data_IF_842344281759
#
_entry.id   IF_842344281759
#
_cell.length_a   1.000
_cell.length_b   1.000
_cell.length_c   1.000
_cell.angle_alpha   90.00
_cell.angle_beta   90.00
_cell.angle_gamma   90.00
#
_symmetry.space_group_name_H-M   'P 1'
#
loop_
_entity.id
_entity.type
_entity.pdbx_description
1 polymer ?
#
# COMPACT_ATOMS: atom_id res chain seq x y z
N UNK A 1 36.33 -12.72 -72.19
CA UNK A 1 36.03 -14.13 -72.47
C UNK A 1 35.27 -15.12 -71.31
N UNK A 2 34.55 -15.86 -71.05
CA UNK A 2 33.25 -15.26 -71.08
C UNK A 2 32.35 -16.45 -70.18
N UNK A 3 31.16 -16.18 -69.83
CA UNK A 3 29.77 -16.29 -70.25
C UNK A 3 28.94 -16.14 -68.90
N UNK A 4 28.11 -14.75 -69.22
CA UNK A 4 26.78 -15.05 -70.07
C UNK A 4 25.36 -15.39 -68.99
N UNK A 5 24.32 -14.74 -68.77
CA UNK A 5 23.32 -15.29 -68.19
C UNK A 5 22.54 -14.43 -67.54
N UNK A 6 21.58 -13.13 -68.12
CA UNK A 6 20.52 -12.73 -67.87
C UNK A 6 19.45 -13.35 -68.18
N UNK A 7 17.70 -13.21 -68.61
CA UNK A 7 17.03 -12.42 -67.15
C UNK A 7 15.63 -13.37 -67.66
N UNK A 8 14.74 -13.07 -67.07
CA UNK A 8 13.14 -13.33 -67.01
C UNK A 8 12.53 -12.81 -65.51
N UNK A 9 12.02 -11.57 -65.11
CA UNK A 9 10.21 -11.38 -65.86
C UNK A 9 9.42 -12.53 -64.66
N UNK A 10 8.73 -12.28 -63.79
CA UNK A 10 7.57 -10.95 -63.18
C UNK A 10 6.14 -11.48 -62.40
N UNK A 11 5.47 -10.30 -62.51
CA UNK A 11 4.99 -9.94 -60.70
C UNK A 11 4.04 -11.00 -60.38
N UNK A 12 4.12 -11.10 -58.90
CA UNK A 12 2.85 -11.91 -58.15
C UNK A 12 2.69 -11.11 -57.33
N UNK A 13 1.40 -10.16 -57.59
CA UNK A 13 0.43 -10.02 -56.56
C UNK A 13 -0.24 -10.58 -55.82
N UNK A 14 -0.57 -10.39 -54.38
CA UNK A 14 -1.60 -11.34 -53.72
C UNK A 14 -1.59 -10.55 -52.79
N UNK A 15 -2.55 -9.45 -52.37
CA UNK A 15 -2.85 -9.11 -50.61
C UNK A 15 -3.52 -10.35 -50.41
N UNK A 16 -2.97 -10.49 -48.92
CA UNK A 16 -4.38 -11.70 -48.05
C UNK A 16 -3.79 -11.31 -46.47
N UNK A 17 -4.79 -10.17 -46.35
CA UNK A 17 -5.28 -10.24 -45.08
C UNK A 17 -4.38 -10.90 -43.49
N UNK A 18 -4.24 -9.77 -42.75
CA UNK A 18 -4.04 -10.03 -41.23
C UNK A 18 -5.55 -10.57 -40.78
N UNK A 19 -6.28 -11.20 -39.49
CA UNK A 19 -6.02 -10.52 -38.27
C UNK A 19 -5.23 -12.18 -36.70
N UNK A 20 -5.68 -12.13 -35.87
CA UNK A 20 -5.76 -10.89 -35.38
C UNK A 20 -4.37 -11.10 -33.68
N UNK A 21 -4.32 -10.08 -33.24
CA UNK A 21 -4.45 -10.24 -31.37
C UNK A 21 -3.30 -11.79 -30.82
N UNK A 22 -2.04 -11.35 -30.34
CA UNK A 22 -1.68 -12.10 -29.20
C UNK A 22 -1.18 -10.58 -28.07
N UNK A 23 -2.21 -10.29 -27.66
CA UNK A 23 -2.02 -9.85 -26.35
C UNK A 23 -1.57 -10.93 -25.42
N UNK A 24 -0.30 -11.33 -25.27
CA UNK A 24 0.47 -11.95 -24.64
C UNK A 24 -0.07 -11.23 -23.09
N UNK A 25 -1.01 -11.41 -22.11
CA UNK A 25 -1.92 -11.48 -20.81
C UNK A 25 -0.55 -11.11 -20.08
N UNK A 26 -0.25 -10.52 -19.21
CA UNK A 26 0.52 -10.73 -18.10
C UNK A 26 0.08 -11.03 -17.18
N UNK A 27 0.07 -12.28 -17.19
CA UNK A 27 -0.37 -13.53 -16.48
C UNK A 27 -0.38 -13.03 -14.86
N UNK A 28 -0.96 -13.01 -14.44
CA UNK A 28 -1.34 -12.36 -13.00
C UNK A 28 -0.96 -13.18 -12.23
N UNK A 29 0.08 -13.33 -11.92
CA UNK A 29 0.89 -14.38 -10.57
C UNK A 29 -0.50 -14.06 -9.44
N UNK A 30 -0.84 -15.43 -9.33
CA UNK A 30 -1.66 -15.38 -8.34
C UNK A 30 -1.18 -14.70 -6.98
N UNK A 31 -1.64 -14.12 -6.46
CA UNK A 31 -1.41 -13.74 -5.05
C UNK A 31 -1.63 -14.87 -3.73
N UNK A 32 -0.15 -15.27 -3.33
CA UNK A 32 0.01 -15.87 -2.63
C UNK A 32 -0.69 -15.37 -0.61
N UNK A 33 -0.91 -14.37 -0.79
CA UNK A 33 -1.40 -14.52 0.43
C UNK A 33 -2.47 -13.30 -0.04
N UNK A 34 -3.64 -12.86 0.89
CA UNK A 34 -4.55 -11.64 0.83
C UNK A 34 -3.44 -10.06 1.26
N UNK A 35 -2.79 -10.12 2.36
CA UNK A 35 -1.85 -9.16 2.59
C UNK A 35 -0.65 -8.82 1.48
N UNK A 36 -0.47 -9.63 0.53
CA UNK A 36 0.40 -9.44 -0.39
C UNK A 36 -0.38 -8.71 -1.66
N UNK A 37 -1.69 -8.90 -1.76
CA UNK A 37 -2.51 -8.45 -2.72
C UNK A 37 -2.69 -6.35 -2.44
N UNK A 38 -3.27 -6.21 -1.60
CA UNK A 38 -3.20 -4.57 -1.48
C UNK A 38 -1.94 -4.05 -1.35
N UNK A 39 -0.56 -4.60 -1.21
CA UNK A 39 0.75 -3.66 -0.99
C UNK A 39 1.02 -4.04 -2.89
N UNK A 40 0.77 -5.09 -3.38
CA UNK A 40 1.03 -5.18 -4.85
C UNK A 40 0.12 -4.29 -5.73
N UNK A 41 -1.43 -4.14 -5.04
CA UNK A 41 -1.56 -3.04 -6.05
C UNK A 41 -1.50 -1.95 -5.86
N UNK A 42 -1.16 -1.43 -4.81
CA UNK A 42 -0.70 0.09 -4.21
C UNK A 42 0.66 0.35 -5.29
N UNK A 43 1.64 -0.60 -5.34
CA UNK A 43 2.59 -0.47 -5.90
C UNK A 43 2.27 -0.06 -7.32
N UNK A 44 1.47 -1.00 -8.20
CA UNK A 44 1.57 -0.95 -9.46
C UNK A 44 0.34 0.57 -9.87
N UNK A 45 -0.05 1.10 -8.73
CA UNK A 45 -0.87 2.40 -8.92
C UNK A 45 -0.03 3.50 -8.57
N UNK A 46 1.30 3.29 -8.20
CA UNK A 46 1.85 3.99 -7.73
C UNK A 46 1.28 4.75 -6.24
N UNK A 47 0.40 4.59 -5.52
CA UNK A 47 0.11 5.26 -4.28
C UNK A 47 1.34 5.06 -3.29
N UNK A 48 1.56 5.89 -2.35
CA UNK A 48 2.62 5.41 -1.55
C UNK A 48 1.91 5.08 -0.29
N UNK A 49 2.49 3.87 0.22
CA UNK A 49 2.33 2.93 1.47
C UNK A 49 3.01 2.85 2.49
N UNK A 50 2.78 2.69 3.63
CA UNK A 50 3.55 3.05 4.69
C UNK A 50 2.89 2.11 6.30
N UNK A 51 3.51 1.30 6.64
CA UNK A 51 2.52 0.75 8.00
C UNK A 51 3.20 1.49 9.10
N UNK A 52 2.38 1.92 10.02
CA UNK A 52 2.40 2.31 11.30
C UNK A 52 1.85 1.43 12.37
N UNK A 53 2.62 1.05 13.38
CA UNK A 53 2.79 -0.01 14.50
C UNK A 53 3.40 0.99 15.53
N UNK A 54 2.27 0.42 16.06
CA UNK A 54 3.05 0.42 17.77
C UNK A 54 4.00 -0.12 18.62
N UNK A 55 4.24 -1.10 17.92
CA UNK A 55 5.43 -2.55 18.10
C UNK A 55 6.94 -1.79 17.85
N UNK A 56 7.75 -2.88 17.57
CA UNK A 56 9.37 -1.96 17.79
C UNK A 56 9.55 -2.48 15.98
N UNK A 57 10.49 -1.77 15.99
CA UNK A 57 11.34 -2.08 14.58
C UNK A 57 11.64 -2.95 14.47
N UNK A 58 12.45 -3.91 15.44
CA UNK A 58 13.45 -5.09 15.25
C UNK A 58 11.87 -6.39 14.84
N UNK A 59 10.60 -6.23 15.01
CA UNK A 59 9.73 -7.26 14.60
C UNK A 59 9.51 -6.43 13.47
N UNK A 60 9.43 -5.81 12.28
CA UNK A 60 9.14 -5.74 11.67
C UNK A 60 10.36 -5.98 10.33
N UNK A 61 11.46 -5.82 10.93
CA UNK A 61 12.54 -5.67 10.17
C UNK A 61 12.84 -7.34 10.13
N UNK A 62 12.30 -8.15 11.05
CA UNK A 62 12.34 -9.59 11.38
C UNK A 62 11.19 -9.82 9.72
N UNK A 63 9.86 -9.30 10.23
CA UNK A 63 9.04 -9.92 9.45
C UNK A 63 9.47 -9.49 7.83
N UNK A 64 9.99 -8.56 7.68
CA UNK A 64 10.73 -8.03 6.13
C UNK A 64 11.57 -9.14 5.98
N UNK A 65 12.20 -9.59 6.56
CA UNK A 65 13.58 -10.69 6.30
C UNK A 65 12.69 -11.84 6.08
N UNK A 66 11.89 -12.91 7.02
CA UNK A 66 11.46 -13.76 7.31
C UNK A 66 10.93 -14.11 5.70
N UNK A 67 9.91 -13.09 5.03
CA UNK A 67 8.99 -13.22 3.78
C UNK A 67 9.46 -13.16 2.80
N UNK A 68 11.01 -12.16 2.43
CA UNK A 68 11.76 -11.92 1.58
C UNK A 68 10.51 -10.29 0.87
N UNK A 69 10.15 -9.85 1.81
CA UNK A 69 9.55 -8.42 1.78
C UNK A 69 9.83 -7.18 1.76
N UNK A 70 9.56 -6.08 1.19
CA UNK A 70 10.03 -4.67 1.28
C UNK A 70 8.84 -4.09 1.66
N UNK A 71 9.01 -3.08 2.67
CA UNK A 71 7.40 -2.04 3.22
C UNK A 71 8.34 -0.72 3.63
N UNK A 72 8.05 0.50 3.31
CA UNK A 72 8.29 1.68 4.54
C UNK A 72 7.44 1.47 6.23
N UNK A 73 7.73 1.98 6.85
CA UNK A 73 6.91 1.85 8.39
C UNK A 73 7.34 2.96 9.21
N UNK A 74 6.87 3.03 10.23
CA UNK A 74 7.36 3.97 11.42
C UNK A 74 6.50 3.35 12.80
N UNK A 75 7.48 2.92 13.43
CA UNK A 75 7.32 2.52 14.95
C UNK A 75 8.16 2.70 15.76
N UNK A 76 7.82 2.20 17.10
CA UNK A 76 9.20 2.07 18.12
C UNK A 76 10.32 1.82 17.70
N UNK A 77 11.19 2.12 18.38
CA UNK A 77 12.24 1.34 18.22
C UNK A 77 13.07 0.23 19.72
N UNK A 78 13.37 -0.77 19.37
CA UNK A 78 14.09 -1.11 19.82
C UNK A 78 15.68 -1.50 19.86
N UNK A 79 16.71 -1.23 20.77
CA UNK A 79 17.43 -1.56 21.11
C UNK A 79 18.71 -2.38 21.81
N UNK A 80 19.46 -3.16 21.50
CA UNK A 80 20.59 -3.86 22.80
C UNK A 80 21.53 -2.91 22.79
N UNK A 81 21.70 -2.30 24.16
CA UNK A 81 22.79 -1.30 24.34
C UNK A 81 23.60 -1.62 25.79
N UNK A 82 24.71 -1.98 25.63
CA UNK A 82 25.33 -2.96 26.39
C UNK A 82 24.47 -3.90 27.56
N UNK A 83 24.29 -4.91 26.63
CA UNK A 83 23.22 -5.72 26.68
C UNK A 83 22.20 -5.96 27.53
N UNK A 84 21.42 -4.03 27.37
CA UNK A 84 20.55 -4.41 27.76
C UNK A 84 19.37 -3.78 26.48
N UNK A 85 18.28 -4.34 26.68
CA UNK A 85 16.99 -4.03 26.50
C UNK A 85 16.77 -2.11 26.40
N UNK A 86 16.55 -1.60 25.45
CA UNK A 86 16.51 0.11 25.42
C UNK A 86 15.14 0.40 23.98
N UNK A 87 14.12 1.07 24.84
CA UNK A 87 12.81 1.16 23.99
C UNK A 87 13.42 2.69 23.94
N UNK A 88 12.45 3.02 22.42
CA UNK A 88 12.09 4.90 22.48
C UNK A 88 11.36 5.07 21.48
N UNK A 89 10.10 6.04 21.85
CA UNK A 89 9.23 6.44 21.39
C UNK A 89 9.64 6.76 19.49
N UNK A 90 9.10 6.11 18.94
CA UNK A 90 9.17 6.63 17.29
C UNK A 90 8.65 7.85 16.75
N UNK A 91 7.24 8.12 17.27
CA UNK A 91 6.59 9.64 16.79
C UNK A 91 5.84 9.49 18.27
N UNK A 92 6.43 10.13 19.15
CA UNK A 92 4.98 10.56 20.26
C UNK A 92 4.51 11.85 19.68
N UNK A 93 3.49 12.26 20.16
CA UNK A 93 2.47 13.27 20.18
C UNK A 93 2.37 13.33 21.99
N UNK A 94 2.98 14.93 22.16
CA UNK A 94 2.90 15.46 23.42
C UNK A 94 1.41 16.09 24.22
N UNK A 95 0.99 16.01 22.81
CA UNK A 95 -0.56 16.81 23.42
C UNK A 95 -1.80 15.70 22.95
N UNK A 96 -1.21 14.16 22.91
CA UNK A 96 -2.23 13.08 22.28
C UNK A 96 -1.75 12.46 23.67
N UNK A 97 -2.91 11.78 24.26
CA UNK A 97 -2.73 10.60 25.72
C UNK A 97 -2.50 9.39 25.11
N UNK A 98 -2.70 8.83 23.88
CA UNK A 98 -2.79 7.75 23.48
C UNK A 98 -1.82 6.58 23.89
N UNK A 99 -0.70 7.00 24.47
CA UNK A 99 0.46 5.97 25.35
C UNK A 99 1.39 5.27 24.34
N UNK A 100 1.17 5.36 23.31
CA UNK A 100 1.53 3.99 22.12
C UNK A 100 3.05 4.57 22.29
N UNK A 101 3.44 5.70 22.45
CA UNK A 101 5.42 5.89 21.68
C UNK A 101 5.16 6.66 20.26
N UNK A 102 4.24 5.80 19.77
CA UNK A 102 4.42 6.20 18.02
C UNK A 102 2.38 6.14 17.70
N UNK A 103 2.34 8.16 17.85
CA UNK A 103 0.91 8.32 17.51
C UNK A 103 0.65 8.50 16.09
N UNK A 104 0.01 7.45 15.77
CA UNK A 104 -0.55 7.03 14.55
C UNK A 104 -1.47 8.51 13.90
N UNK A 105 -1.97 9.27 14.29
CA UNK A 105 -2.21 10.38 14.32
C UNK A 105 -2.04 11.80 14.43
N UNK A 106 -0.64 11.67 14.92
CA UNK A 106 0.71 12.49 14.90
C UNK A 106 1.36 12.11 13.21
N UNK A 107 1.49 11.13 12.98
CA UNK A 107 2.37 10.90 11.53
C UNK A 107 1.28 11.41 10.29
N UNK A 108 0.01 11.25 10.64
CA UNK A 108 -0.79 11.59 9.93
C UNK A 108 -1.39 13.16 9.71
N UNK A 109 -0.98 13.72 10.48
CA UNK A 109 -1.32 15.17 10.75
C UNK A 109 0.19 15.80 10.65
N UNK A 110 1.40 14.85 10.35
CA UNK A 110 2.62 15.40 9.62
C UNK A 110 2.60 15.41 8.39
N UNK A 111 1.93 14.30 8.00
CA UNK A 111 2.02 14.33 6.23
C UNK A 111 1.40 15.15 5.79
N UNK A 112 0.15 15.37 6.46
CA UNK A 112 -0.71 16.76 5.66
C UNK A 112 -0.32 17.79 6.11
N UNK A 113 0.10 18.14 7.31
CA UNK A 113 1.32 19.65 6.93
C UNK A 113 1.93 19.94 5.59
N UNK A 114 2.90 18.37 5.39
CA UNK A 114 3.75 18.35 4.19
C UNK A 114 3.31 18.61 3.14
N UNK A 115 1.90 17.58 2.88
CA UNK A 115 1.19 17.76 1.83
C UNK A 115 -0.07 18.14 1.82
N UNK A 116 -0.66 19.11 1.86
CA UNK A 116 -1.71 19.55 1.95
C UNK A 116 -3.37 18.25 1.79
N UNK A 117 -3.52 18.58 -0.06
CA UNK A 117 -4.05 17.87 -0.83
C UNK A 117 -4.17 16.56 -0.78
N UNK A 118 -3.37 15.78 -0.33
CA UNK A 118 -3.21 14.69 -0.31
C UNK A 118 -4.29 13.60 0.27
N UNK A 119 -5.09 13.01 -0.46
CA UNK A 119 -6.12 12.07 0.17
C UNK A 119 -5.40 11.34 1.14
N UNK A 120 -5.17 11.09 2.39
CA UNK A 120 -5.21 9.99 3.53
C UNK A 120 -5.85 8.77 4.28
N UNK A 121 -5.56 7.92 4.00
CA UNK A 121 -6.16 6.59 3.93
C UNK A 121 -5.87 6.23 5.00
N UNK A 122 -7.07 5.64 5.79
CA UNK A 122 -5.56 4.99 7.51
C UNK A 122 -6.88 3.69 7.10
N UNK A 123 -6.38 2.11 7.69
CA UNK A 123 -6.53 0.81 7.69
C UNK A 123 -6.24 0.49 9.16
N UNK A 124 -7.12 0.46 10.01
CA UNK A 124 -6.63 -0.36 11.46
C UNK A 124 -7.50 -1.04 11.80
N UNK A 125 -7.52 -1.67 12.92
CA UNK A 125 -8.22 -2.46 13.87
C UNK A 125 -8.22 -2.36 15.45
N UNK A 126 -7.44 -1.82 15.93
CA UNK A 126 -7.11 -1.71 17.20
C UNK A 126 -7.78 -0.10 18.05
N UNK A 127 -8.57 -0.37 18.96
CA UNK A 127 -8.91 0.99 19.63
C UNK A 127 -8.09 1.69 19.94
N UNK A 128 -7.12 1.26 20.41
CA UNK A 128 -5.99 2.39 21.24
C UNK A 128 -5.03 2.98 20.25
N UNK A 129 -4.62 1.51 19.46
CA UNK A 129 -3.59 2.22 18.61
C UNK A 129 -4.04 2.85 17.25
N UNK A 130 -5.38 2.76 16.64
CA UNK A 130 -5.60 3.26 15.36
C UNK A 130 -6.48 4.36 15.54
N UNK A 131 -7.22 4.54 16.95
CA UNK A 131 -8.31 5.81 16.95
C UNK A 131 -7.72 7.09 16.61
N UNK A 132 -6.45 7.34 16.96
CA UNK A 132 -5.95 8.45 16.51
C UNK A 132 -5.85 8.53 15.17
N UNK A 133 -5.23 7.54 14.33
CA UNK A 133 -4.95 7.62 13.02
C UNK A 133 -6.24 7.60 11.98
N UNK A 134 -7.11 7.01 12.92
CA UNK A 134 -9.04 6.94 11.92
C UNK A 134 -8.98 8.22 11.84
N UNK A 135 -9.08 9.02 13.39
CA UNK A 135 -9.66 10.41 13.73
C UNK A 135 -8.69 11.68 12.57
N UNK A 136 -7.57 11.17 12.07
CA UNK A 136 -6.46 12.39 11.57
C UNK A 136 -6.71 12.10 9.83
N UNK A 137 -7.07 11.12 9.41
CA UNK A 137 -7.45 10.41 8.00
C UNK A 137 -8.61 11.16 7.10
N UNK A 138 -8.61 10.92 6.10
CA UNK A 138 -10.19 11.13 5.00
C UNK A 138 -11.21 9.95 5.19
N UNK A 139 -10.34 9.17 4.87
CA UNK A 139 -11.09 7.69 4.86
C UNK A 139 -10.42 6.78 5.82
N UNK A 140 -11.04 6.57 7.12
CA UNK A 140 -10.87 5.30 7.84
C UNK A 140 -11.39 4.05 7.09
N UNK A 141 -10.39 2.95 6.98
CA UNK A 141 -10.92 1.33 7.29
C UNK A 141 -11.10 0.52 8.45
N UNK A 142 -12.11 0.39 8.95
CA UNK A 142 -11.99 -0.18 11.02
C UNK A 142 -12.41 -1.51 11.08
N UNK A 143 -11.71 -2.45 11.67
CA UNK A 143 -12.75 -3.75 12.24
C UNK A 143 -12.50 -3.81 13.32
N UNK A 144 -13.32 -5.14 14.26
CA UNK A 144 -13.31 -5.33 15.54
C UNK A 144 -13.00 -4.08 16.10
N UNK A 145 -12.43 -4.06 17.63
CA UNK A 145 -12.15 -2.86 18.65
C UNK A 145 -12.75 -1.77 17.94
N UNK A 146 -11.97 -1.09 16.83
CA UNK A 146 -11.24 -0.09 16.07
C UNK A 146 -13.30 0.26 15.39
N UNK A 147 -13.23 -0.48 15.23
CA UNK A 147 -15.16 -0.18 14.25
C UNK A 147 -16.10 0.29 15.75
N UNK A 148 -16.06 -0.63 16.34
CA UNK A 148 -16.88 -0.50 17.48
C UNK A 148 -16.58 0.95 18.36
N UNK A 149 -15.87 1.15 18.63
CA UNK A 149 -15.21 2.43 19.13
C UNK A 149 -15.69 3.35 18.15
N UNK A 150 -15.30 3.22 17.04
CA UNK A 150 -15.69 4.67 15.48
C UNK A 150 -17.09 5.04 15.72
N UNK A 151 -18.16 3.58 15.68
CA UNK A 151 -19.06 3.66 16.04
C UNK A 151 -19.65 3.84 16.65
N UNK A 152 -19.51 3.79 18.47
CA UNK A 152 -19.95 4.47 19.07
C UNK A 152 -19.57 6.10 19.79
N UNK A 153 -19.28 6.77 18.72
CA UNK A 153 -18.70 8.23 18.58
C UNK A 153 -19.41 8.80 17.24
N UNK A 154 -20.08 8.16 16.20
CA UNK A 154 -20.62 8.54 15.04
C UNK A 154 -19.39 9.07 14.40
N UNK A 155 -17.79 8.30 14.14
CA UNK A 155 -17.19 8.80 13.43
C UNK A 155 -17.23 7.80 12.20
N UNK A 156 -17.17 8.39 10.71
CA UNK A 156 -17.36 7.85 9.82
C UNK A 156 -16.19 6.85 9.76
N UNK A 157 -16.60 5.72 8.87
CA UNK A 157 -15.23 4.63 8.82
C UNK A 157 -15.97 3.29 7.42
N UNK A 158 -15.34 2.73 7.22
CA UNK A 158 -15.23 1.80 5.93
C UNK A 158 -15.32 0.30 6.27
N UNK A 159 -15.99 -0.36 6.78
CA UNK A 159 -15.90 -1.65 7.43
C UNK A 159 -15.10 -2.30 6.58
N UNK A 160 -14.34 -3.67 7.09
CA UNK A 160 -13.66 -4.32 6.27
C UNK A 160 -13.21 -5.86 6.61
N UNK A 161 -13.48 -6.93 6.28
CA UNK A 161 -12.76 -8.43 6.88
C UNK A 161 -11.21 -8.31 6.86
N UNK A 162 -11.20 -8.13 4.99
CA UNK A 162 -9.90 -8.78 4.52
C UNK A 162 -9.22 -7.20 3.92
N UNK A 163 -8.01 -6.91 3.91
CA UNK A 163 -7.21 -6.28 3.04
C UNK A 163 -7.69 -6.29 1.51
N UNK A 164 -8.56 -7.74 0.93
CA UNK A 164 -8.93 -7.25 -0.40
C UNK A 164 -9.97 -6.09 -0.31
N UNK A 165 -11.07 -6.37 0.62
CA UNK A 165 -12.13 -5.94 0.44
C UNK A 165 -11.87 -4.27 0.50
N UNK A 166 -10.32 -3.53 1.04
CA UNK A 166 -10.41 -2.41 0.96
C UNK A 166 -9.86 -1.89 -0.66
N UNK A 167 -9.39 -2.99 -1.63
CA UNK A 167 -9.21 -2.44 -3.04
C UNK A 167 -9.72 -1.71 -4.05
N UNK A 168 -11.22 -2.10 -3.77
CA UNK A 168 -12.06 -1.52 -4.48
C UNK A 168 -12.68 0.42 -4.37
N UNK A 169 -12.28 -0.06 -3.33
CA UNK A 169 -12.60 1.53 -2.57
C UNK A 169 -11.20 2.65 -2.60
N UNK A 170 -9.99 2.09 -2.63
CA UNK A 170 -9.22 2.65 -2.83
C UNK A 170 -9.02 3.17 -4.38
N UNK A 171 -9.34 2.05 -5.34
CA UNK A 171 -9.56 2.38 -6.46
C UNK A 171 -10.25 3.98 -7.14
N UNK A 172 -11.29 3.80 -6.70
CA UNK A 172 -12.42 4.97 -6.71
C UNK A 172 -11.96 5.80 -5.75
N UNK A 173 -11.03 5.79 -4.81
CA UNK A 173 -10.15 7.10 -4.21
C UNK A 173 -9.58 7.79 -5.07
N UNK A 174 -8.86 6.70 -5.64
CA UNK A 174 -7.48 7.27 -6.89
C UNK A 174 -7.98 7.87 -7.77
N UNK A 175 -9.37 7.32 -8.60
CA UNK A 175 -9.95 7.63 -10.14
C UNK A 175 -10.62 9.30 -9.34
N UNK A 176 -10.90 9.71 -8.16
CA UNK A 176 -11.52 10.77 -7.96
C UNK A 176 -10.26 12.05 -7.76
N UNK A 177 -9.43 11.39 -7.57
CA UNK A 177 -8.09 12.34 -7.24
C UNK A 177 -7.33 12.41 -8.28
N UNK A 178 -7.57 12.28 -9.51
CA UNK A 178 -7.30 12.05 -10.77
C UNK A 178 -8.23 13.11 -11.45
N UNK A 179 -9.32 13.44 -11.19
CA UNK A 179 -10.14 14.19 -11.92
C UNK A 179 -9.75 15.79 -11.33
#
# INVERSE_FOLDING_TARGET
MPQTGAPHSGPGSSAARSPPGSTTSRSSKACRSARTCSRNWCEAHSVPFRILSDGFDWNLDRLQSLNGIHFAYTSNHLRVEHGKWRIRAGAPDPTCGCGTGMCKGNVLRTLRAASPRTHLVHIGNGRVSDFCGALAADTAFAKDSLAEWLAARGVPFISFTTLDDVIPHLAAILDRAER
#
